data_IF_694134054240
#
_entry.id   IF_694134054240
#
_cell.length_a   1.000
_cell.length_b   1.000
_cell.length_c   1.000
_cell.angle_alpha   90.00
_cell.angle_beta   90.00
_cell.angle_gamma   90.00
#
_symmetry.space_group_name_H-M   'P 1'
#
loop_
_entity.id
_entity.type
_entity.pdbx_description
1 polymer ?
#
# COMPACT_ATOMS: atom_id res chain seq x y z
N UNK A 1 -0.95 -13.10 27.75
CA UNK A 1 -0.96 -12.67 26.34
C UNK A 1 -0.41 -11.33 25.98
N UNK A 2 0.65 -11.20 25.66
CA UNK A 2 0.89 -9.66 25.10
C UNK A 2 0.00 -9.58 23.87
N UNK A 3 -0.43 -8.16 24.16
CA UNK A 3 -1.44 -7.66 23.15
C UNK A 3 -0.71 -7.34 21.87
N UNK A 4 -0.37 -7.66 20.52
CA UNK A 4 0.15 -8.15 19.32
C UNK A 4 -0.33 -6.43 19.03
N UNK A 5 0.32 -5.03 19.39
CA UNK A 5 -0.12 -4.11 19.10
C UNK A 5 0.23 -3.70 17.46
N UNK A 6 -0.64 -4.13 16.56
CA UNK A 6 -0.17 -3.73 14.80
C UNK A 6 0.28 -2.13 15.06
N UNK A 7 1.59 -2.04 14.80
CA UNK A 7 1.82 -0.68 14.38
C UNK A 7 1.75 -0.21 12.67
N UNK A 8 1.31 1.16 12.67
CA UNK A 8 1.61 0.78 11.16
C UNK A 8 2.20 2.31 10.55
N UNK A 9 3.02 2.55 9.86
CA UNK A 9 4.03 3.57 10.11
C UNK A 9 3.96 3.62 8.05
N UNK A 10 4.13 5.08 7.92
CA UNK A 10 3.98 6.13 6.30
C UNK A 10 5.04 7.17 6.76
N UNK A 11 6.13 6.45 5.63
CA UNK A 11 7.06 7.05 5.81
C UNK A 11 7.56 7.42 4.19
N UNK A 12 8.38 8.86 3.69
CA UNK A 12 9.31 8.81 2.71
C UNK A 12 10.36 8.23 2.64
N UNK A 13 10.77 7.54 1.23
CA UNK A 13 11.63 6.84 1.41
C UNK A 13 12.65 7.47 0.82
N UNK A 14 13.89 7.37 1.51
CA UNK A 14 14.86 7.78 1.26
C UNK A 14 15.55 8.40 -0.06
N UNK A 15 16.07 9.51 -0.62
CA UNK A 15 17.11 9.46 -2.06
C UNK A 15 17.73 8.71 -2.46
N UNK A 16 17.43 8.05 -3.42
CA UNK A 16 17.66 9.18 -4.51
C UNK A 16 15.67 8.77 -5.28
N UNK A 17 14.92 7.92 -4.33
CA UNK A 17 13.50 7.82 -4.63
C UNK A 17 12.30 8.98 -4.40
N UNK A 18 12.25 9.97 -5.05
CA UNK A 18 11.70 10.92 -5.50
C UNK A 18 10.32 10.35 -5.59
N UNK A 19 9.13 10.91 -4.56
CA UNK A 19 7.69 10.61 -4.68
C UNK A 19 7.40 9.25 -4.08
N UNK A 20 8.41 8.53 -3.47
CA UNK A 20 8.11 7.17 -3.16
C UNK A 20 7.76 7.17 -1.68
N UNK A 21 6.70 6.35 -1.76
CA UNK A 21 5.91 6.46 0.20
C UNK A 21 6.24 4.62 0.79
N UNK A 22 6.56 4.37 2.02
CA UNK A 22 6.82 3.19 2.10
C UNK A 22 5.38 3.34 3.22
N UNK A 23 4.45 2.34 2.98
CA UNK A 23 3.77 1.46 4.66
C UNK A 23 4.00 0.54 5.14
N UNK A 24 4.64 0.72 6.48
CA UNK A 24 5.10 -0.08 7.18
C UNK A 24 4.13 -1.12 8.26
N UNK A 25 4.01 -1.60 7.98
CA UNK A 25 3.12 -2.60 9.47
C UNK A 25 4.37 -3.62 10.13
N UNK A 26 4.20 -3.38 11.27
CA UNK A 26 4.90 -4.21 12.81
C UNK A 26 3.68 -4.65 13.67
N UNK A 27 3.80 -6.07 13.46
CA UNK A 27 3.23 -6.37 14.88
C UNK A 27 3.49 -6.69 15.77
N UNK A 28 5.22 -6.75 16.03
CA UNK A 28 5.89 -7.47 17.22
C UNK A 28 6.53 -8.55 16.54
N UNK A 29 5.64 -9.24 15.76
CA UNK A 29 6.71 -10.61 15.42
C UNK A 29 6.81 -10.63 13.87
N UNK A 30 6.20 -10.23 12.74
CA UNK A 30 6.46 -9.98 11.14
C UNK A 30 6.43 -8.57 10.92
N UNK A 31 7.16 -8.25 10.08
CA UNK A 31 6.85 -6.70 9.43
C UNK A 31 7.08 -6.77 7.59
N UNK A 32 6.03 -6.61 7.43
CA UNK A 32 5.44 -6.20 5.98
C UNK A 32 6.04 -4.82 5.49
N UNK A 33 6.34 -4.48 4.32
CA UNK A 33 6.52 -3.20 3.92
C UNK A 33 6.14 -3.09 2.74
N UNK A 34 4.95 -2.38 2.06
CA UNK A 34 4.50 -2.17 0.81
C UNK A 34 5.55 -0.38 0.05
N UNK A 35 5.83 -0.69 -0.96
CA UNK A 35 5.97 0.44 -1.30
C UNK A 35 5.47 1.10 -2.74
N UNK A 36 5.14 2.59 -2.31
CA UNK A 36 3.84 2.71 -3.59
C UNK A 36 4.91 3.94 -4.25
N UNK A 37 4.74 4.18 -5.21
CA UNK A 37 5.34 5.18 -6.56
C UNK A 37 4.32 6.10 -6.93
N UNK A 38 4.62 7.39 -6.80
CA UNK A 38 3.50 8.36 -6.92
C UNK A 38 3.41 9.75 -6.68
N UNK A 39 3.14 10.82 -6.87
CA UNK A 39 2.56 12.06 -6.45
C UNK A 39 1.89 12.03 -4.84
N UNK A 40 2.18 12.59 -4.29
CA UNK A 40 1.09 12.60 -2.79
C UNK A 40 -0.53 12.81 -3.15
N UNK A 41 -0.81 13.31 -4.18
CA UNK A 41 -2.17 13.76 -4.32
C UNK A 41 -2.45 12.51 -5.07
N UNK A 42 -1.98 11.85 -5.67
CA UNK A 42 -2.47 10.41 -6.59
C UNK A 42 -2.23 9.49 -5.38
N UNK A 43 -1.95 9.62 -4.62
CA UNK A 43 -1.73 8.52 -3.58
C UNK A 43 -3.03 8.54 -2.67
N UNK A 44 -3.27 9.73 -2.58
CA UNK A 44 -4.84 10.21 -1.66
C UNK A 44 -5.76 9.70 -2.40
N UNK A 45 -6.01 10.25 -3.79
CA UNK A 45 -6.97 9.85 -4.58
C UNK A 45 -7.24 8.44 -4.88
N UNK A 46 -6.07 7.87 -4.53
CA UNK A 46 -6.13 6.21 -4.77
C UNK A 46 -6.82 5.72 -3.49
N UNK A 47 -6.24 6.11 -2.79
CA UNK A 47 -6.78 6.07 -1.31
C UNK A 47 -8.28 5.62 -1.28
N UNK A 48 -8.85 7.23 -1.70
CA UNK A 48 -10.61 7.13 -1.15
C UNK A 48 -10.75 6.68 -2.59
N UNK A 49 -10.68 6.22 -4.07
CA UNK A 49 -10.77 5.26 -4.72
C UNK A 49 -11.18 3.38 -4.06
N UNK A 50 -9.90 3.59 -3.55
CA UNK A 50 -9.98 1.95 -2.97
C UNK A 50 -11.07 1.81 -1.64
N UNK A 51 -11.23 3.08 -1.01
CA UNK A 51 -11.83 2.90 0.31
C UNK A 51 -13.51 2.99 0.05
N UNK A 52 -13.97 4.26 -0.84
CA UNK A 52 -15.02 3.77 -1.79
C UNK A 52 -15.45 2.28 -2.33
N UNK A 53 -14.23 1.69 -2.80
CA UNK A 53 -14.71 0.15 -3.94
C UNK A 53 -14.90 -0.56 -2.61
N UNK A 54 -14.39 -0.16 -1.95
CA UNK A 54 -14.37 -1.60 -0.34
C UNK A 54 -16.08 -1.33 0.46
N UNK A 55 -15.88 0.02 0.42
CA UNK A 55 -17.29 -0.11 1.16
C UNK A 55 -18.52 0.09 0.36
N UNK A 56 -18.19 0.38 -0.96
CA UNK A 56 -19.56 0.14 -2.37
C UNK A 56 -19.74 -1.18 -2.74
N UNK A 57 -20.54 -2.14 -2.42
CA UNK A 57 -21.03 -3.51 -2.06
C UNK A 57 -20.93 -3.70 -3.68
N UNK A 58 -21.19 -2.83 -4.90
CA UNK A 58 -20.97 -3.06 -6.21
C UNK A 58 -19.63 -3.25 -6.74
N UNK A 59 -18.57 -2.70 -6.08
CA UNK A 59 -17.52 -2.97 -6.96
C UNK A 59 -17.16 -3.52 -7.18
N UNK A 60 -16.35 -4.20 -8.37
CA UNK A 60 -16.04 -5.71 -9.07
C UNK A 60 -14.13 -5.17 -8.84
N UNK A 61 -13.52 -6.32 -8.04
CA UNK A 61 -12.23 -5.69 -7.78
C UNK A 61 -11.18 -6.49 -8.88
N UNK A 62 -10.78 -6.68 -9.89
CA UNK A 62 -10.41 -7.57 -11.25
C UNK A 62 -8.57 -7.37 -10.82
N UNK A 63 -8.95 -8.71 -10.43
CA UNK A 63 -6.81 -9.02 -10.15
C UNK A 63 -6.10 -9.01 -12.04
N UNK A 64 -5.30 -8.56 -11.88
CA UNK A 64 -4.79 -8.72 -12.97
C UNK A 64 -3.44 -9.08 -12.96
N UNK A 65 -3.29 -10.17 -13.64
CA UNK A 65 -1.77 -10.66 -13.56
C UNK A 65 -1.15 -10.38 -14.58
N UNK A 66 0.10 -9.87 -14.62
CA UNK A 66 0.91 -9.55 -16.13
C UNK A 66 1.85 -10.69 -16.02
N UNK A 67 1.32 -11.88 -17.04
CA UNK A 67 2.70 -12.86 -17.25
C UNK A 67 3.61 -12.54 -17.69
N UNK A 68 4.73 -12.10 -17.29
CA UNK A 68 5.98 -11.60 -18.20
C UNK A 68 5.90 -12.59 -18.85
N UNK A 69 6.23 -12.73 -20.25
CA UNK A 69 6.90 -13.72 -21.42
C UNK A 69 7.90 -13.17 -21.60
N UNK A 70 9.31 -13.97 -21.01
CA UNK A 70 10.25 -14.02 -21.20
C UNK A 70 10.15 -14.09 -23.17
N UNK A 71 11.14 -13.43 -23.58
CA UNK A 71 11.41 -12.80 -25.20
C UNK A 71 12.78 -13.21 -25.13
#
# INVERSE_FOLDING_TARGET
MKKLIGKTYIYKVLPPYKNWYSIMTDDGLNRNNIIIVGKKQLLKIALALIVMSLFNKRTTINKYTTKTKNK
#
